data_IF_698838702710
#
_entry.id   IF_698838702710
#
_cell.length_a   1.000
_cell.length_b   1.000
_cell.length_c   1.000
_cell.angle_alpha   90.00
_cell.angle_beta   90.00
_cell.angle_gamma   90.00
#
_symmetry.space_group_name_H-M   'P 1'
#
loop_
_entity.id
_entity.type
_entity.pdbx_description
1 polymer ?
#
# COMPACT_ATOMS: atom_id res chain seq x y z
N UNK A 1 -42.05 -3.06 -4.32
CA UNK A 1 -41.52 -3.38 -5.89
C UNK A 1 -39.95 -2.99 -5.57
N UNK A 2 -39.45 -1.58 -5.24
CA UNK A 2 -38.51 -1.20 -5.04
C UNK A 2 -37.54 -2.21 -4.51
N UNK A 3 -37.52 -2.65 -3.19
CA UNK A 3 -36.99 -3.51 -1.94
C UNK A 3 -36.92 -4.68 -3.32
N UNK A 4 -37.43 -5.31 -3.80
CA UNK A 4 -37.18 -6.56 -4.20
C UNK A 4 -36.08 -6.30 -5.59
N UNK A 5 -36.34 -5.41 -6.39
CA UNK A 5 -35.43 -4.65 -7.31
C UNK A 5 -34.03 -4.92 -6.70
N UNK A 6 -34.26 -3.87 -5.62
CA UNK A 6 -32.22 -3.69 -4.92
C UNK A 6 -32.22 -5.08 -4.62
N UNK A 7 -32.52 -5.95 -4.28
CA UNK A 7 -32.48 -7.37 -4.02
C UNK A 7 -31.52 -8.48 -5.33
N UNK A 8 -32.49 -8.12 -6.06
CA UNK A 8 -32.13 -8.59 -7.62
C UNK A 8 -30.77 -7.93 -8.35
N UNK A 9 -30.57 -6.60 -8.12
CA UNK A 9 -29.62 -5.85 -8.36
C UNK A 9 -28.35 -6.70 -7.48
N UNK A 10 -28.27 -6.61 -6.16
CA UNK A 10 -27.25 -6.99 -5.13
C UNK A 10 -27.23 -8.66 -5.67
N UNK A 11 -28.16 -9.53 -5.81
CA UNK A 11 -27.96 -10.98 -6.70
C UNK A 11 -27.04 -10.98 -8.09
N UNK A 12 -27.47 -9.93 -9.24
CA UNK A 12 -26.86 -9.33 -10.28
C UNK A 12 -25.57 -9.20 -9.58
N UNK A 13 -25.08 -8.30 -9.00
CA UNK A 13 -23.29 -7.92 -8.39
C UNK A 13 -22.60 -9.08 -8.21
N UNK A 14 -23.66 -10.49 -7.91
CA UNK A 14 -22.73 -11.54 -7.09
C UNK A 14 -22.31 -11.15 -5.59
N UNK A 15 -23.42 -10.30 -4.86
CA UNK A 15 -23.56 -10.44 -3.44
C UNK A 15 -23.80 -11.26 -2.43
N UNK A 16 -22.97 -12.25 -2.21
CA UNK A 16 -23.50 -13.23 -0.95
C UNK A 16 -24.90 -13.14 0.12
N UNK A 17 -25.82 -14.13 -0.28
CA UNK A 17 -26.74 -13.85 0.97
C UNK A 17 -27.37 -12.39 0.74
N UNK A 18 -27.38 -12.22 -0.17
CA UNK A 18 -28.14 -10.69 -0.85
C UNK A 18 -29.73 -10.17 0.15
N UNK A 19 -30.43 -11.41 0.26
CA UNK A 19 -31.69 -10.79 1.27
C UNK A 19 -31.69 -10.36 2.18
N UNK A 20 -30.25 -10.97 3.17
CA UNK A 20 -29.82 -10.66 4.45
C UNK A 20 -28.86 -9.03 4.63
N UNK A 21 -28.22 -9.23 3.57
CA UNK A 21 -27.27 -8.09 3.56
C UNK A 21 -27.85 -6.81 2.88
N UNK A 22 -28.91 -6.64 2.70
CA UNK A 22 -29.78 -5.42 1.94
C UNK A 22 -29.48 -4.44 3.02
N UNK A 23 -30.07 -5.48 4.86
CA UNK A 23 -30.40 -4.82 5.70
C UNK A 23 -28.80 -4.81 6.33
N UNK A 24 -27.68 -4.89 5.82
CA UNK A 24 -26.29 -4.94 6.33
C UNK A 24 -26.02 -3.22 6.64
N UNK A 25 -25.34 -2.65 7.53
CA UNK A 25 -24.51 -1.40 7.74
C UNK A 25 -23.45 -1.26 6.47
N UNK A 26 -22.86 -0.17 6.31
CA UNK A 26 -21.31 -0.30 5.07
C UNK A 26 -20.14 -1.17 5.94
N UNK A 27 -20.34 -0.35 7.42
CA UNK A 27 -19.19 -1.31 8.25
C UNK A 27 -19.17 -2.66 8.44
N UNK A 28 -20.59 -3.28 7.73
CA UNK A 28 -20.40 -4.62 8.17
C UNK A 28 -20.97 -5.62 7.13
N UNK A 29 -19.63 -5.05 5.94
CA UNK A 29 -19.98 -5.36 4.84
C UNK A 29 -17.93 -5.43 4.45
N UNK A 30 -17.33 -6.28 3.53
CA UNK A 30 -16.01 -6.57 3.50
C UNK A 30 -15.79 -5.30 2.12
N UNK A 31 -14.58 -4.84 2.01
CA UNK A 31 -14.40 -3.70 0.75
C UNK A 31 -14.42 -4.08 -0.08
N UNK A 32 -14.51 -5.50 -1.37
CA UNK A 32 -15.61 -5.74 -2.48
C UNK A 32 -16.39 -5.91 -2.23
N UNK A 33 -17.35 -6.68 -0.98
CA UNK A 33 -18.91 -6.45 -0.72
C UNK A 33 -19.47 -4.83 -1.23
N UNK A 34 -18.56 -4.12 -0.31
CA UNK A 34 -19.02 -2.76 -0.55
C UNK A 34 -18.91 -1.92 -1.96
N UNK A 35 -17.73 -2.26 -2.34
CA UNK A 35 -17.51 -2.14 -3.99
C UNK A 35 -18.52 -2.88 -4.86
N UNK A 36 -19.25 -3.91 -4.76
CA UNK A 36 -20.36 -4.71 -5.39
C UNK A 36 -21.52 -3.94 -4.96
N UNK A 37 -21.74 -3.67 -3.88
CA UNK A 37 -23.17 -2.67 -3.52
C UNK A 37 -22.93 -1.05 -4.08
N UNK A 38 -22.02 -0.40 -4.18
CA UNK A 38 -21.60 0.39 -5.29
C UNK A 38 -21.66 0.30 -6.63
N UNK A 39 -21.56 -0.82 -7.20
CA UNK A 39 -21.93 -1.40 -8.93
C UNK A 39 -23.18 -1.07 -8.83
N UNK A 40 -23.76 -1.92 -8.02
CA UNK A 40 -25.27 -2.33 -7.85
C UNK A 40 -26.09 -0.95 -7.70
N UNK A 41 -25.83 -0.17 -7.05
CA UNK A 41 -25.89 1.04 -6.91
C UNK A 41 -25.99 1.92 -8.35
N UNK A 42 -25.07 1.70 -8.60
CA UNK A 42 -24.11 2.54 -10.18
C UNK A 42 -25.17 1.95 -11.67
N UNK A 43 -25.95 0.94 -11.20
CA UNK A 43 -26.17 0.14 -12.50
C UNK A 43 -28.07 0.08 -12.33
N UNK A 44 -28.15 0.34 -10.96
CA UNK A 44 -29.29 0.48 -10.51
C UNK A 44 -30.92 1.11 -11.68
N UNK A 45 -30.31 2.25 -12.48
CA UNK A 45 -31.56 2.68 -13.53
C UNK A 45 -30.64 2.00 -14.72
N UNK A 46 -29.78 1.21 -15.12
CA UNK A 46 -29.37 0.63 -16.41
C UNK A 46 -28.85 1.69 -16.84
N UNK A 47 -27.94 2.55 -16.95
CA UNK A 47 -27.37 3.26 -17.61
C UNK A 47 -26.58 2.99 -18.74
N UNK A 48 -26.50 3.77 -19.87
CA UNK A 48 -25.72 3.33 -20.75
C UNK A 48 -24.20 3.54 -20.95
N UNK A 49 -23.95 4.56 -19.88
CA UNK A 49 -22.49 4.80 -19.41
C UNK A 49 -22.37 4.44 -18.00
N UNK A 50 -21.41 3.59 -17.54
CA UNK A 50 -20.45 3.79 -16.56
C UNK A 50 -19.45 4.54 -16.61
N UNK A 51 -19.23 5.52 -15.73
CA UNK A 51 -18.05 6.07 -15.07
C UNK A 51 -17.49 5.41 -13.97
N UNK A 52 -16.63 4.67 -13.85
CA UNK A 52 -15.45 3.56 -13.18
C UNK A 52 -14.21 4.38 -12.55
N UNK A 53 -14.91 5.39 -11.18
CA UNK A 53 -13.40 6.28 -10.80
C UNK A 53 -12.80 5.45 -9.86
N UNK A 54 -11.25 4.90 -10.27
CA UNK A 54 -10.35 3.96 -8.85
C UNK A 54 -11.21 2.68 -8.57
N UNK A 55 -12.03 1.84 -9.19
CA UNK A 55 -13.47 0.73 -8.98
C UNK A 55 -12.42 -0.22 -8.60
N UNK A 56 -11.38 -0.21 -8.09
CA UNK A 56 -10.67 -1.23 -7.58
C UNK A 56 -9.55 -1.03 -6.50
N UNK A 57 -9.16 0.27 -6.12
CA UNK A 57 -8.53 0.76 -5.16
C UNK A 57 -8.85 -0.05 -3.83
N UNK A 58 -7.70 -0.21 -3.03
CA UNK A 58 -7.84 -0.75 -1.84
C UNK A 58 -8.44 -2.38 -1.44
N UNK A 59 -8.73 -3.03 -2.71
CA UNK A 59 -9.33 -4.56 -2.96
C UNK A 59 -7.61 -5.20 -3.24
N UNK A 60 -7.94 -6.52 -2.78
CA UNK A 60 -6.82 -7.44 -2.98
C UNK A 60 -6.99 -8.01 -4.41
N UNK A 61 -5.51 -8.51 -5.46
CA UNK A 61 -5.68 -8.98 -6.45
C UNK A 61 -6.82 -9.67 -7.00
N UNK A 62 -7.02 -10.54 -5.75
CA UNK A 62 -8.16 -11.74 -6.04
C UNK A 62 -9.58 -11.14 -6.61
N UNK A 63 -9.73 -10.04 -5.59
CA UNK A 63 -11.40 -9.30 -5.68
C UNK A 63 -10.97 -8.35 -6.31
N UNK A 64 -10.10 -7.46 -6.55
CA UNK A 64 -9.97 -6.97 -7.89
C UNK A 64 -10.10 -7.20 -9.58
N UNK A 65 -9.58 -8.49 -9.59
CA UNK A 65 -9.85 -9.53 -10.75
C UNK A 65 -11.49 -9.88 -10.70
N UNK A 66 -12.16 -10.08 -9.68
CA UNK A 66 -13.47 -10.40 -9.62
C UNK A 66 -14.34 -8.81 -9.73
N UNK A 67 -13.62 -8.05 -9.69
CA UNK A 67 -14.97 -6.85 -9.49
C UNK A 67 -14.45 -6.29 -11.28
N UNK A 68 -13.61 -6.19 -11.77
CA UNK A 68 -12.84 -6.25 -13.31
C UNK A 68 -14.11 -7.20 -14.21
N UNK A 69 -14.17 -8.37 -13.83
CA UNK A 69 -14.86 -9.16 -14.68
C UNK A 69 -16.10 -9.23 -14.27
N UNK A 70 -16.60 -8.86 -13.38
CA UNK A 70 -18.30 -8.31 -13.14
C UNK A 70 -18.60 -7.07 -13.85
N UNK A 71 -17.72 -6.39 -13.84
CA UNK A 71 -17.80 -4.93 -14.79
C UNK A 71 -18.25 -5.09 -16.40
N UNK A 72 -16.78 -6.22 -16.76
CA UNK A 72 -17.21 -6.47 -18.06
C UNK A 72 -18.24 -7.23 -18.48
N UNK A 73 -18.89 -8.49 -17.10
CA UNK A 73 -19.85 -9.00 -17.65
C UNK A 73 -21.10 -8.39 -17.93
N UNK A 74 -21.41 -7.00 -16.73
CA UNK A 74 -22.42 -6.23 -17.20
C UNK A 74 -22.27 -5.06 -18.36
N UNK A 75 -20.96 -5.26 -18.42
CA UNK A 75 -21.14 -4.10 -19.64
C UNK A 75 -21.48 -4.98 -20.95
N UNK A 76 -21.52 -6.46 -21.30
CA UNK A 76 -21.86 -7.15 -22.11
C UNK A 76 -23.36 -7.47 -22.34
N UNK A 77 -24.08 -7.42 -20.58
CA UNK A 77 -25.11 -8.11 -20.68
C UNK A 77 -26.13 -6.82 -20.67
N UNK A 78 -25.48 -5.34 -20.32
CA UNK A 78 -26.52 -3.94 -20.51
C UNK A 78 -26.27 -3.59 -21.98
N UNK A 79 -25.13 -3.95 -22.50
CA UNK A 79 -24.59 -3.09 -23.79
C UNK A 79 -24.96 -1.72 -23.16
N UNK A 80 -23.75 -1.36 -21.97
CA UNK A 80 -23.04 -0.06 -21.58
C UNK A 80 -21.81 0.13 -22.37
N UNK A 81 -21.84 1.76 -22.43
CA UNK A 81 -20.14 1.93 -22.19
C UNK A 81 -19.51 2.43 -21.02
N UNK A 82 -18.31 1.68 -21.16
CA UNK A 82 -17.38 2.34 -19.55
C UNK A 82 -16.16 2.84 -19.82
N UNK A 83 -16.32 4.18 -19.37
CA UNK A 83 -15.11 5.19 -18.67
C UNK A 83 -14.47 4.81 -17.45
N UNK A 84 -13.17 4.18 -17.55
CA UNK A 84 -12.12 3.76 -16.39
C UNK A 84 -11.41 4.12 -16.32
N UNK A 85 -11.31 4.99 -15.34
CA UNK A 85 -10.15 6.02 -14.66
C UNK A 85 -9.49 5.25 -13.22
N UNK A 86 -7.78 4.90 -13.68
CA UNK A 86 -7.24 4.72 -12.82
C UNK A 86 -5.93 5.04 -13.13
N UNK A 87 -5.06 5.26 -11.88
CA UNK A 87 -3.55 4.83 -11.94
C UNK A 87 -2.82 3.53 -12.71
N UNK A 88 -3.60 2.77 -12.26
CA UNK A 88 -2.87 1.52 -12.29
C UNK A 88 -3.14 0.42 -13.85
N UNK A 89 -1.88 1.30 -14.96
CA UNK A 89 -1.79 0.60 -15.43
C UNK A 89 -1.87 -0.90 -16.32
N UNK A 90 -1.76 -1.79 -15.24
CA UNK A 90 -2.23 -3.30 -15.16
C UNK A 90 -3.39 -3.39 -15.56
N UNK A 91 -4.70 -3.16 -14.59
CA UNK A 91 -5.86 -2.72 -14.82
C UNK A 91 -6.31 -2.26 -16.16
N UNK A 92 -5.60 -1.15 -17.00
CA UNK A 92 -6.08 -0.60 -17.88
C UNK A 92 -5.48 -1.31 -18.82
N UNK A 93 -4.37 -2.29 -18.87
CA UNK A 93 -3.83 -3.26 -20.17
C UNK A 93 -5.00 -4.39 -20.07
N UNK A 94 -5.33 -4.79 -19.41
CA UNK A 94 -6.21 -6.34 -18.70
C UNK A 94 -7.31 -6.31 -19.76
N UNK A 95 -7.95 -4.53 -19.22
CA UNK A 95 -9.58 -4.94 -19.37
C UNK A 95 -9.89 -3.48 -20.16
N UNK A 96 -9.25 -2.51 -20.99
CA UNK A 96 -9.63 -1.39 -21.64
C UNK A 96 -9.62 -2.08 -22.97
N UNK A 97 -10.01 -1.33 -24.16
CA UNK A 97 -9.97 -1.44 -25.69
C UNK A 97 -8.88 0.03 -25.96
N UNK A 98 -9.78 0.99 -25.09
CA UNK A 98 -8.47 2.37 -25.91
C UNK A 98 -8.27 2.92 -24.43
N UNK A 99 -7.03 3.53 -24.66
CA UNK A 99 -6.22 4.59 -23.48
C UNK A 99 -5.82 5.92 -23.88
N UNK A 100 -6.51 6.67 -22.79
CA UNK A 100 -5.80 8.02 -22.91
C UNK A 100 -4.99 8.52 -21.79
N UNK A 101 -3.89 8.69 -21.96
CA UNK A 101 -3.03 9.42 -21.46
C UNK A 101 -3.26 10.74 -20.61
N UNK A 102 -3.12 11.45 -19.38
CA UNK A 102 -3.40 12.73 -19.16
C UNK A 102 -2.17 12.88 -18.62
N UNK A 103 -1.31 14.34 -19.02
CA UNK A 103 -1.05 15.19 -18.22
C UNK A 103 -1.04 16.54 -18.07
N UNK A 104 -1.06 16.83 -16.07
CA UNK A 104 -1.22 18.46 -16.16
C UNK A 104 -2.95 19.26 -17.10
N UNK A 105 -3.90 17.91 -17.14
CA UNK A 105 -4.80 18.32 -17.81
C UNK A 105 -4.97 18.11 -19.26
N UNK A 106 -3.72 18.04 -19.58
CA UNK A 106 -3.49 17.52 -21.28
C UNK A 106 -3.40 16.69 -21.47
N UNK A 107 -4.50 15.83 -22.92
CA UNK A 107 -3.65 14.55 -23.40
C UNK A 107 -2.47 14.57 -24.32
N UNK A 108 -1.72 13.36 -23.63
CA UNK A 108 -0.35 13.28 -24.25
C UNK A 108 -0.48 12.12 -25.13
N UNK A 109 -1.12 11.18 -25.06
CA UNK A 109 -1.15 10.10 -26.00
C UNK A 109 -2.70 9.39 -25.73
N UNK A 110 -3.05 8.76 -26.70
CA UNK A 110 -4.41 8.31 -26.98
C UNK A 110 -3.91 7.43 -27.94
N UNK A 111 -4.78 6.02 -28.03
CA UNK A 111 -4.47 4.74 -29.27
C UNK A 111 -5.15 3.34 -28.00
N UNK A 112 -5.41 2.72 -28.98
CA UNK A 112 -5.04 1.04 -28.15
C UNK A 112 -4.42 0.81 -27.42
N UNK A 113 -4.65 0.05 -26.27
CA UNK A 113 -4.00 -0.70 -25.36
C UNK A 113 -2.53 -1.19 -25.74
N UNK A 114 -2.80 -1.83 -27.26
CA UNK A 114 -1.64 -2.26 -27.70
C UNK A 114 -0.60 -1.81 -28.23
N UNK A 115 -1.03 -0.41 -28.84
CA UNK A 115 0.28 0.49 -29.01
C UNK A 115 0.37 1.32 -28.02
N UNK A 116 -0.26 2.05 -26.98
CA UNK A 116 0.11 2.81 -25.89
C UNK A 116 1.57 1.61 -24.77
N UNK A 117 0.93 0.44 -24.90
CA UNK A 117 1.92 -0.48 -23.71
C UNK A 117 3.23 -0.93 -24.49
N UNK A 118 2.72 -1.64 -25.76
CA UNK A 118 4.03 -1.87 -26.94
C UNK A 118 5.02 -0.86 -27.59
N UNK A 119 4.30 0.50 -27.92
CA UNK A 119 4.97 1.23 -28.99
C UNK A 119 4.81 2.72 -28.38
N UNK A 120 4.83 2.94 -27.05
CA UNK A 120 4.43 4.70 -26.42
C UNK A 120 5.67 5.51 -27.72
N UNK A 121 4.56 6.60 -27.66
CA UNK A 121 5.64 7.58 -28.80
C UNK A 121 5.66 8.91 -27.57
N UNK A 122 4.48 9.37 -27.26
CA UNK A 122 5.10 10.37 -25.80
C UNK A 122 5.97 10.41 -24.97
N UNK A 123 7.16 10.79 -24.73
CA UNK A 123 8.10 10.89 -23.67
C UNK A 123 7.27 10.20 -22.09
N UNK A 124 6.12 11.27 -21.87
CA UNK A 124 5.95 10.78 -20.51
C UNK A 124 4.73 9.40 -20.11
N UNK A 125 4.33 8.88 -21.74
CA UNK A 125 3.72 7.56 -21.34
C UNK A 125 4.85 6.45 -21.09
N UNK A 126 6.35 6.59 -22.20
CA UNK A 126 7.69 5.90 -21.84
C UNK A 126 7.83 5.97 -20.27
N UNK A 127 8.04 6.78 -19.69
CA UNK A 127 8.19 7.08 -18.54
C UNK A 127 7.70 6.21 -17.51
N UNK A 128 6.33 6.68 -17.91
CA UNK A 128 4.76 6.01 -16.61
C UNK A 128 4.72 4.35 -17.18
N UNK A 129 5.32 3.65 -18.42
CA UNK A 129 5.37 2.25 -18.43
C UNK A 129 6.79 1.96 -17.88
N UNK A 130 8.16 2.69 -17.86
CA UNK A 130 9.30 2.06 -17.19
C UNK A 130 9.54 1.83 -15.77
N UNK A 131 8.30 3.37 -14.87
CA UNK A 131 8.33 2.93 -13.44
C UNK A 131 7.51 1.67 -12.66
N UNK A 132 7.28 0.85 -13.94
CA UNK A 132 6.42 -0.21 -13.21
C UNK A 132 7.77 -1.46 -12.95
N UNK A 133 7.70 -1.77 -11.84
CA UNK A 133 8.47 -2.95 -11.65
C UNK A 133 8.10 -4.78 -12.48
N UNK A 134 9.65 -4.98 -12.98
CA UNK A 134 9.37 -5.94 -14.03
C UNK A 134 10.23 -7.21 -13.11
N UNK A 135 9.23 -8.45 -13.07
CA UNK A 135 9.63 -9.69 -12.83
C UNK A 135 11.11 -10.41 -13.15
N UNK A 136 11.46 -10.00 -14.25
CA UNK A 136 12.56 -10.39 -15.24
C UNK A 136 13.74 -9.16 -14.77
N UNK A 137 13.38 -8.12 -14.10
CA UNK A 137 14.29 -6.73 -14.31
C UNK A 137 14.83 -6.50 -12.84
N UNK A 138 15.93 -5.92 -12.05
CA UNK A 138 15.89 -6.12 -10.47
C UNK A 138 17.34 -4.94 -10.89
N UNK A 139 17.11 -3.82 -10.96
CA UNK A 139 17.58 -2.08 -11.52
C UNK A 139 17.84 -2.03 -9.73
N UNK A 140 19.33 -1.67 -9.73
CA UNK A 140 20.14 -0.99 -8.48
C UNK A 140 18.71 0.10 -8.18
N UNK A 141 18.33 0.80 -9.27
CA UNK A 141 17.34 1.86 -8.69
C UNK A 141 16.41 2.03 -9.82
N UNK A 142 15.27 1.86 -9.16
CA UNK A 142 13.60 2.32 -10.16
C UNK A 142 13.86 3.22 -11.07
N UNK A 143 13.48 3.30 -12.09
CA UNK A 143 13.27 4.94 -13.15
C UNK A 143 12.21 5.03 -12.55
N UNK A 144 12.41 6.38 -12.69
CA UNK A 144 11.17 7.48 -11.97
C UNK A 144 10.98 8.31 -13.31
N UNK A 145 9.48 8.68 -13.33
CA UNK A 145 9.65 10.04 -14.27
C UNK A 145 10.42 11.30 -15.03
N UNK A 146 11.39 11.69 -13.95
CA UNK A 146 12.13 12.80 -14.12
C UNK A 146 13.00 11.89 -15.00
N UNK A 147 13.66 11.15 -14.96
CA UNK A 147 14.63 10.07 -16.06
C UNK A 147 14.41 10.52 -16.47
N UNK A 148 13.37 10.65 -17.32
CA UNK A 148 12.94 10.09 -19.52
C UNK A 148 12.44 12.05 -19.62
N UNK A 149 12.20 12.77 -18.73
CA UNK A 149 12.03 14.30 -18.65
C UNK A 149 13.01 15.21 -19.11
N UNK A 150 14.34 14.43 -18.96
CA UNK A 150 15.64 15.07 -18.94
C UNK A 150 16.15 14.75 -20.58
N UNK A 151 16.79 15.97 -20.90
CA UNK A 151 17.31 15.49 -22.13
C UNK A 151 18.26 14.55 -22.63
N UNK A 152 18.93 14.02 -21.76
CA UNK A 152 19.64 12.99 -21.79
C UNK A 152 18.73 11.65 -21.51
N UNK A 153 19.31 10.16 -22.48
CA UNK A 153 18.95 9.07 -22.65
C UNK A 153 18.99 8.50 -21.56
N UNK A 154 17.22 8.17 -21.00
CA UNK A 154 17.92 7.17 -20.01
C UNK A 154 18.45 6.11 -20.18
N UNK A 155 19.71 5.77 -18.94
CA UNK A 155 20.48 4.71 -18.86
C UNK A 155 19.99 3.92 -18.14
N UNK A 156 19.44 2.46 -18.14
CA UNK A 156 19.88 1.26 -17.18
C UNK A 156 20.47 1.27 -16.17
N UNK A 157 20.18 1.42 -14.58
CA UNK A 157 21.67 0.89 -13.51
C UNK A 157 21.96 -0.43 -13.54
N UNK A 158 22.85 -0.94 -13.18
CA UNK A 158 23.23 -2.36 -13.06
C UNK A 158 22.18 -3.24 -12.27
N UNK A 159 21.59 -4.53 -12.32
CA UNK A 159 21.01 -5.28 -11.83
C UNK A 159 21.91 -5.89 -10.75
N UNK A 160 20.67 -6.25 -9.75
CA UNK A 160 21.12 -6.53 -8.22
C UNK A 160 20.71 -7.99 -8.24
N UNK A 161 21.64 -8.96 -7.56
CA UNK A 161 21.04 -10.79 -7.70
C UNK A 161 20.39 -10.57 -6.73
N UNK A 162 19.41 -11.77 -7.21
CA UNK A 162 18.10 -12.33 -6.38
C UNK A 162 18.67 -12.84 -4.92
N UNK A 163 17.45 -12.83 -4.87
CA UNK A 163 18.13 -14.20 -3.85
C UNK A 163 19.04 -14.27 -1.49
N UNK A 164 19.24 -14.73 -1.66
CA UNK A 164 20.17 -15.14 -0.34
C UNK A 164 21.46 -15.48 -0.59
N UNK A 165 22.18 -15.03 -0.30
CA UNK A 165 23.80 -15.26 0.11
C UNK A 165 24.08 -16.64 1.11
N UNK A 166 25.05 -17.45 0.76
CA UNK A 166 25.21 -18.24 1.91
C UNK A 166 25.93 -17.78 3.39
N UNK A 167 26.07 -16.71 2.65
CA UNK A 167 27.51 -15.38 4.10
C UNK A 167 26.27 -14.00 4.79
N UNK A 168 24.87 -14.20 4.00
CA UNK A 168 24.37 -13.30 4.39
C UNK A 168 24.05 -13.41 5.77
N UNK A 169 23.90 -11.91 6.82
CA UNK A 169 23.99 -11.59 8.01
C UNK A 169 21.97 -11.85 8.41
N UNK A 170 21.82 -12.72 9.26
CA UNK A 170 20.75 -13.07 9.44
C UNK A 170 19.95 -12.11 10.29
N UNK A 171 19.54 -10.98 10.51
CA UNK A 171 19.01 -9.85 11.18
C UNK A 171 17.60 -10.23 11.97
N UNK A 172 16.72 -10.56 11.96
CA UNK A 172 15.20 -10.78 12.15
C UNK A 172 15.27 -12.58 11.65
N UNK A 173 15.51 -13.60 12.94
CA UNK A 173 14.80 -15.24 12.53
C UNK A 173 13.50 -15.10 13.44
N UNK A 174 12.48 -15.33 12.79
CA UNK A 174 10.86 -15.76 13.13
C UNK A 174 10.45 -16.98 13.31
N UNK A 175 10.26 -17.76 14.63
CA UNK A 175 10.46 -19.20 14.65
C UNK A 175 9.06 -19.04 15.00
N UNK A 176 7.71 -19.92 14.33
CA UNK A 176 6.86 -20.65 14.97
C UNK A 176 5.51 -19.66 15.66
N UNK A 177 5.91 -17.89 15.15
CA UNK A 177 4.86 -16.75 15.19
C UNK A 177 3.41 -17.29 15.31
N UNK A 178 2.97 -17.33 16.50
CA UNK A 178 1.45 -17.21 16.40
C UNK A 178 0.56 -16.04 16.80
N UNK A 179 -0.78 -15.83 16.25
CA UNK A 179 -1.37 -15.05 16.82
C UNK A 179 -2.95 -15.42 17.25
N UNK A 180 -3.18 -15.28 17.86
CA UNK A 180 -5.05 -15.45 18.27
C UNK A 180 -5.72 -14.05 18.95
N UNK A 181 -6.69 -14.25 18.51
CA UNK A 181 -7.74 -12.90 19.25
C UNK A 181 -9.34 -13.49 19.70
N UNK A 182 -9.86 -13.19 20.47
CA UNK A 182 -10.70 -13.57 21.18
C UNK A 182 -11.71 -12.44 20.79
N UNK A 183 -12.57 -13.14 20.15
CA UNK A 183 -13.77 -12.40 19.68
C UNK A 183 -15.32 -13.00 20.18
N UNK A 184 -15.91 -11.67 20.80
CA UNK A 184 -17.00 -11.84 21.44
C UNK A 184 -18.20 -12.56 20.78
N UNK A 185 -18.95 -13.31 21.43
CA UNK A 185 -19.84 -14.43 20.82
C UNK A 185 -20.89 -14.44 21.64
N UNK A 186 -21.90 -13.78 21.68
CA UNK A 186 -22.95 -13.51 22.64
C UNK A 186 -22.86 -12.35 23.77
N UNK A 187 -23.48 -12.74 24.99
CA UNK A 187 -23.28 -12.04 26.36
C UNK A 187 -22.46 -12.99 26.87
N UNK A 188 -22.25 -14.30 26.66
CA UNK A 188 -21.10 -15.01 27.92
C UNK A 188 -20.15 -16.23 26.69
N UNK A 189 -20.31 -15.75 25.13
CA UNK A 189 -19.12 -16.66 24.78
C UNK A 189 -17.92 -16.07 24.26
N UNK A 190 -16.76 -16.49 23.81
CA UNK A 190 -15.67 -16.19 23.18
C UNK A 190 -15.23 -17.48 22.26
N UNK A 191 -14.67 -16.73 21.20
CA UNK A 191 -14.63 -17.39 20.25
C UNK A 191 -13.01 -16.86 19.56
N UNK A 192 -12.23 -18.02 19.52
CA UNK A 192 -10.97 -17.63 19.35
C UNK A 192 -10.55 -17.74 17.88
N UNK A 193 -9.92 -16.55 17.61
CA UNK A 193 -10.08 -16.53 15.70
C UNK A 193 -8.36 -16.57 15.83
N UNK A 194 -8.08 -17.72 15.41
CA UNK A 194 -6.50 -17.43 14.63
C UNK A 194 -6.00 -16.74 13.56
N UNK A 195 -5.25 -15.59 13.82
CA UNK A 195 -4.99 -14.67 12.50
C UNK A 195 -3.49 -15.05 12.03
N UNK A 196 -2.59 -15.66 12.90
CA UNK A 196 -1.24 -16.14 12.47
C UNK A 196 -0.67 -17.59 12.99
N UNK A 197 -0.89 -18.58 12.12
CA UNK A 197 -0.57 -19.90 12.72
C UNK A 197 0.50 -20.14 12.61
N UNK A 198 1.76 -20.35 13.02
CA UNK A 198 2.79 -21.06 13.17
C UNK A 198 3.90 -20.45 12.12
N UNK A 199 3.95 -19.38 12.13
CA UNK A 199 4.38 -18.40 10.84
C UNK A 199 6.13 -18.73 11.16
N UNK A 200 7.40 -18.95 10.21
CA UNK A 200 8.42 -19.14 10.28
C UNK A 200 8.98 -18.30 9.18
N UNK A 201 10.01 -17.20 9.73
CA UNK A 201 10.63 -16.83 8.07
C UNK A 201 11.79 -16.26 8.56
N UNK A 202 13.29 -16.02 7.38
CA UNK A 202 14.42 -15.24 8.16
C UNK A 202 14.55 -14.14 7.21
N UNK A 203 14.96 -12.58 7.68
CA UNK A 203 15.12 -11.43 7.13
C UNK A 203 16.69 -11.44 7.37
N UNK A 204 17.72 -11.61 6.06
CA UNK A 204 18.90 -11.22 5.90
C UNK A 204 19.12 -9.50 6.00
N UNK A 205 20.13 -8.88 6.39
CA UNK A 205 20.63 -7.48 6.73
C UNK A 205 20.68 -7.41 4.83
N UNK A 206 20.02 -5.75 4.73
CA UNK A 206 20.01 -5.43 3.04
C UNK A 206 19.27 -6.05 2.23
N UNK A 207 18.47 -7.34 2.83
CA UNK A 207 17.86 -8.06 1.67
C UNK A 207 16.16 -6.87 1.90
N UNK A 208 14.86 -7.40 1.29
CA UNK A 208 13.67 -7.61 1.09
C UNK A 208 13.51 -8.93 1.56
N UNK A 209 11.96 -9.07 2.12
CA UNK A 209 11.12 -10.21 2.29
C UNK A 209 9.93 -9.18 1.97
N UNK A 210 9.40 -10.30 0.97
CA UNK A 210 7.98 -10.07 0.51
C UNK A 210 6.84 -10.84 1.42
N UNK A 211 6.01 -10.27 1.94
CA UNK A 211 4.68 -11.45 2.31
C UNK A 211 3.57 -11.01 1.64
N UNK A 212 3.15 -11.61 1.08
CA UNK A 212 2.00 -11.79 -0.29
C UNK A 212 0.55 -12.91 0.40
N UNK A 213 -0.60 -12.68 -0.34
CA UNK A 213 -1.29 -13.19 0.41
C UNK A 213 -2.95 -12.48 0.35
N UNK A 214 -3.93 -13.34 0.25
CA UNK A 214 -5.28 -12.59 0.18
C UNK A 214 -5.54 -11.54 1.81
N UNK A 215 -6.47 -10.67 0.95
CA UNK A 215 -7.38 -10.15 2.61
C UNK A 215 -7.75 -10.69 3.63
N UNK A 216 -7.01 -10.65 4.53
CA UNK A 216 -7.49 -11.35 6.14
C UNK A 216 -6.52 -12.29 6.15
N UNK A 217 -5.45 -12.57 5.42
CA UNK A 217 -4.33 -13.95 5.68
C UNK A 217 -3.46 -13.84 7.12
N UNK A 218 -3.74 -12.66 7.68
CA UNK A 218 -2.87 -12.30 8.54
C UNK A 218 -1.23 -11.37 8.32
N UNK A 219 -0.75 -11.44 7.11
CA UNK A 219 0.09 -9.95 6.86
C UNK A 219 0.46 -9.42 7.81
N UNK A 220 -0.37 -8.30 8.03
CA UNK A 220 -0.37 -6.92 8.66
C UNK A 220 -0.65 -7.49 10.46
N UNK A 221 -1.16 -8.35 10.43
CA UNK A 221 -0.96 -9.09 12.08
C UNK A 221 0.53 -9.45 12.09
N UNK A 222 1.16 -10.39 11.61
CA UNK A 222 2.59 -10.77 11.42
C UNK A 222 3.20 -9.11 11.62
N UNK A 223 3.24 -8.25 11.10
CA UNK A 223 4.07 -6.71 11.51
C UNK A 223 3.76 -6.53 12.76
N UNK A 224 2.43 -6.11 12.88
CA UNK A 224 2.03 -5.76 14.16
C UNK A 224 2.44 -6.30 15.37
N UNK A 225 2.45 -7.88 15.13
CA UNK A 225 3.06 -8.85 16.31
C UNK A 225 4.94 -8.42 16.42
N UNK A 226 5.69 -8.75 15.34
CA UNK A 226 7.01 -8.11 15.41
C UNK A 226 7.16 -6.95 16.15
N UNK A 227 6.29 -6.01 15.96
CA UNK A 227 6.90 -4.63 16.46
C UNK A 227 5.83 -4.64 18.05
N UNK A 228 5.17 -5.47 18.62
CA UNK A 228 4.88 -5.65 19.77
C UNK A 228 3.44 -4.67 19.92
N UNK A 229 2.42 -4.57 18.77
CA UNK A 229 1.51 -3.84 18.88
C UNK A 229 0.33 -4.89 19.43
N UNK A 230 0.62 -6.03 18.73
CA UNK A 230 -0.32 -7.24 19.39
C UNK A 230 1.14 -8.29 20.00
N UNK A 231 0.57 -8.56 21.17
CA UNK A 231 1.54 -9.88 21.60
C UNK A 231 0.94 -11.19 21.06
N UNK A 232 2.40 -11.49 20.57
CA UNK A 232 2.36 -13.04 20.28
C UNK A 232 1.65 -13.98 21.22
N UNK A 233 1.20 -15.17 20.84
CA UNK A 233 0.09 -16.22 21.42
C UNK A 233 1.26 -17.88 22.12
N UNK A 234 2.24 -17.42 20.86
CA UNK A 234 3.54 -18.39 20.70
C UNK A 234 4.51 -18.30 19.85
N UNK A 235 5.55 -19.16 19.69
CA UNK A 235 6.78 -18.49 18.91
C UNK A 235 7.75 -17.69 20.01
N UNK A 236 8.44 -16.92 18.41
CA UNK A 236 9.38 -16.08 19.09
C UNK A 236 10.12 -15.37 17.89
N UNK A 237 10.57 -14.32 17.83
CA UNK A 237 11.22 -13.52 16.87
C UNK A 237 12.84 -13.06 17.15
N UNK A 238 13.53 -13.53 17.12
CA UNK A 238 15.13 -13.40 17.62
C UNK A 238 15.82 -11.93 16.81
N UNK A 239 15.90 -10.93 17.25
CA UNK A 239 16.68 -9.57 16.40
C UNK A 239 17.74 -9.62 16.88
N UNK A 240 19.08 -9.53 16.02
CA UNK A 240 20.72 -10.19 16.89
C UNK A 240 20.70 -11.16 17.51
N UNK A 241 19.77 -12.19 17.42
CA UNK A 241 19.54 -13.35 18.30
C UNK A 241 19.09 -13.09 19.87
N UNK A 242 18.35 -11.92 19.95
CA UNK A 242 17.66 -11.30 21.31
C UNK A 242 16.05 -11.86 20.92
N UNK A 243 15.61 -12.77 21.62
CA UNK A 243 14.02 -12.54 21.72
C UNK A 243 12.93 -10.88 22.24
N UNK A 244 12.56 -10.90 21.21
CA UNK A 244 11.52 -9.76 21.04
C UNK A 244 10.39 -10.00 21.85
N UNK A 245 10.37 -11.00 21.99
CA UNK A 245 8.41 -11.42 22.53
C UNK A 245 8.51 -11.55 23.42
N UNK A 246 9.94 -12.32 23.61
CA UNK A 246 10.09 -12.39 25.39
C UNK A 246 10.05 -11.75 26.30
N UNK A 247 10.86 -10.10 25.90
CA UNK A 247 11.95 -9.69 26.59
C UNK A 247 10.72 -8.85 27.09
N UNK A 248 11.11 -7.79 27.95
CA UNK A 248 10.00 -6.93 29.08
C UNK A 248 10.04 -5.72 28.05
N UNK A 249 9.16 -4.64 28.71
CA UNK A 249 8.90 -3.90 27.52
C UNK A 249 9.98 -2.54 27.77
N UNK A 250 10.52 -2.38 29.14
CA UNK A 250 11.50 -1.45 29.66
C UNK A 250 12.93 -2.31 28.49
N UNK A 251 13.40 -3.51 28.62
CA UNK A 251 14.58 -3.70 26.98
C UNK A 251 13.78 -3.60 26.00
N UNK A 252 12.80 -4.05 25.23
CA UNK A 252 12.31 -3.64 23.97
C UNK A 252 11.99 -2.05 23.61
N UNK A 253 12.30 -0.87 24.42
CA UNK A 253 12.40 0.57 24.27
C UNK A 253 13.49 0.52 23.30
N UNK A 254 14.89 0.17 23.40
CA UNK A 254 15.97 0.34 22.80
C UNK A 254 15.46 -0.44 21.45
N UNK A 255 14.60 -0.74 21.08
CA UNK A 255 14.25 -1.47 19.92
C UNK A 255 13.14 -0.95 18.94
N UNK A 256 12.75 -0.12 19.24
CA UNK A 256 11.79 0.64 19.15
C UNK A 256 12.38 1.72 17.95
N UNK A 257 13.45 2.45 18.17
CA UNK A 257 14.32 3.13 17.53
C UNK A 257 14.89 2.30 15.99
N UNK A 258 15.15 0.90 16.26
CA UNK A 258 15.64 -0.22 15.29
C UNK A 258 15.09 -0.78 14.60
N UNK A 259 13.88 -1.13 14.57
CA UNK A 259 12.42 -1.84 14.43
C UNK A 259 11.22 -0.51 14.12
N UNK A 260 11.27 -0.49 12.82
CA UNK A 260 9.53 0.95 12.32
C UNK A 260 9.05 -0.01 11.78
N UNK A 261 8.02 0.73 11.59
CA UNK A 261 6.81 0.37 11.36
C UNK A 261 6.46 1.57 10.24
N UNK A 262 5.82 1.50 8.98
CA UNK A 262 4.87 2.22 7.93
C UNK A 262 3.83 1.56 7.84
N UNK A 263 2.74 2.17 8.54
CA UNK A 263 1.72 1.50 8.75
C UNK A 263 0.31 1.84 7.38
N UNK A 264 -0.48 0.65 6.61
CA UNK A 264 -1.06 0.55 5.98
C UNK A 264 -1.98 2.28 5.45
N UNK A 265 -3.02 2.61 7.10
CA UNK A 265 -2.91 3.83 6.86
C UNK A 265 -2.59 5.18 7.50
N UNK A 266 -1.76 6.06 6.90
CA UNK A 266 -1.35 7.27 7.53
C UNK A 266 -1.88 7.68 7.94
N UNK A 267 -3.37 8.52 7.75
CA UNK A 267 -4.08 8.62 9.09
C UNK A 267 -3.62 8.41 10.25
N UNK A 268 -4.31 7.41 10.62
CA UNK A 268 -3.69 6.52 12.04
C UNK A 268 -2.85 6.78 12.56
N UNK A 269 -1.33 7.03 11.99
CA UNK A 269 -0.11 7.02 11.86
C UNK A 269 0.28 8.52 12.84
N UNK A 270 -0.51 9.47 12.11
CA UNK A 270 -0.24 11.10 12.17
C UNK A 270 -0.63 11.49 13.15
N UNK A 271 -0.09 12.68 14.01
CA UNK A 271 -1.08 13.49 15.25
C UNK A 271 -1.50 14.43 14.20
N UNK A 272 -2.83 14.68 14.04
CA UNK A 272 -3.55 15.81 13.17
C UNK A 272 -2.87 17.07 13.58
N UNK A 273 -2.93 16.97 15.23
CA UNK A 273 -2.43 18.18 15.98
C UNK A 273 -0.96 19.14 16.46
N UNK A 274 -0.36 18.50 14.94
CA UNK A 274 1.23 18.54 15.26
C UNK A 274 1.73 18.92 13.87
N UNK A 275 2.33 19.70 13.84
CA UNK A 275 2.96 20.19 12.12
C UNK A 275 3.64 19.20 11.67
N UNK A 276 4.01 18.99 10.36
CA UNK A 276 5.29 17.77 9.73
C UNK A 276 6.08 18.28 10.47
N UNK A 277 7.04 18.98 10.67
CA UNK A 277 8.32 19.53 11.30
C UNK A 277 8.06 18.68 13.00
N UNK A 278 7.01 18.55 13.65
CA UNK A 278 6.91 18.21 15.06
C UNK A 278 6.63 16.72 14.54
N UNK A 279 6.10 16.53 13.87
CA UNK A 279 5.94 14.75 13.67
C UNK A 279 7.29 14.10 13.16
N UNK A 280 8.22 14.98 12.36
CA UNK A 280 8.97 14.57 12.31
C UNK A 280 10.40 14.23 13.32
N UNK A 281 10.20 15.73 13.91
CA UNK A 281 11.29 15.78 14.91
C UNK A 281 11.40 15.45 16.19
N UNK A 282 9.93 15.01 16.64
CA UNK A 282 9.39 14.15 17.77
C UNK A 282 10.28 13.32 18.43
N UNK A 283 10.33 12.25 17.12
CA UNK A 283 11.08 10.62 17.65
C UNK A 283 12.49 11.21 17.29
N UNK A 284 12.99 11.92 16.56
CA UNK A 284 14.50 12.33 17.07
C UNK A 284 14.61 12.79 18.44
N UNK A 285 14.11 13.85 18.84
CA UNK A 285 14.31 14.20 20.23
C UNK A 285 13.67 13.27 21.14
N UNK A 286 12.78 11.96 21.33
CA UNK A 286 12.76 11.31 21.93
C UNK A 286 13.95 9.92 22.19
N UNK A 287 14.61 9.95 20.94
CA UNK A 287 16.05 8.89 20.83
C UNK A 287 17.34 9.76 20.70
N UNK A 288 17.52 11.38 21.09
CA UNK A 288 18.83 11.87 21.17
C UNK A 288 19.45 11.73 19.76
N UNK A 289 18.65 12.07 18.75
CA UNK A 289 19.02 12.19 17.19
C UNK A 289 19.02 13.60 16.92
N UNK A 290 19.92 14.13 16.88
CA UNK A 290 20.48 15.66 16.39
C UNK A 290 21.06 16.28 17.76
N UNK A 291 21.79 17.41 17.40
CA UNK A 291 22.85 17.89 18.66
C UNK A 291 21.61 18.65 18.62
N UNK A 292 20.89 19.68 17.89
CA UNK A 292 19.55 20.76 18.63
C UNK A 292 18.83 20.81 17.73
N UNK A 293 17.71 21.45 17.93
CA UNK A 293 16.75 21.90 17.31
C UNK A 293 16.93 22.08 15.53
N UNK A 294 17.66 22.94 14.89
CA UNK A 294 18.43 22.93 13.72
C UNK A 294 18.73 22.42 13.00
N UNK A 295 19.39 21.59 13.69
CA UNK A 295 19.87 20.16 13.11
C UNK A 295 18.38 19.10 12.60
N UNK A 296 17.93 19.01 13.52
CA UNK A 296 16.93 18.29 13.56
C UNK A 296 15.77 18.53 12.31
N UNK A 297 15.51 19.91 12.00
CA UNK A 297 14.99 20.72 11.14
C UNK A 297 15.67 20.51 9.93
N UNK A 298 16.92 20.73 10.15
CA UNK A 298 17.71 20.12 8.81
C UNK A 298 17.28 18.57 8.39
N UNK A 299 18.04 17.98 9.06
CA UNK A 299 17.17 17.01 8.54
C UNK A 299 16.10 16.24 8.48
N UNK A 300 15.00 16.72 8.96
CA UNK A 300 13.66 16.61 8.69
C UNK A 300 13.09 17.16 6.95
N UNK A 301 14.10 18.20 6.58
CA UNK A 301 14.02 18.75 5.48
C UNK A 301 14.28 18.18 5.12
N UNK A 302 15.67 17.43 4.37
CA UNK A 302 16.54 16.55 3.53
C UNK A 302 15.51 15.48 3.36
N UNK A 303 14.80 14.78 4.63
CA UNK A 303 14.18 13.53 4.50
C UNK A 303 12.92 14.01 3.30
N UNK A 304 12.23 15.25 3.54
CA UNK A 304 10.95 15.70 2.65
C UNK A 304 11.41 15.47 1.44
N UNK A 305 12.40 16.69 1.39
CA UNK A 305 13.04 16.54 0.08
C UNK A 305 12.76 15.17 -0.92
N UNK A 306 14.05 14.44 -0.09
CA UNK A 306 14.08 12.85 -0.33
C UNK A 306 12.43 11.78 -1.32
N UNK A 307 11.62 12.57 -0.19
CA UNK A 307 10.51 12.14 -0.58
C UNK A 307 9.39 12.69 -2.02
N UNK A 308 9.95 14.13 -2.19
CA UNK A 308 9.72 14.64 -2.79
C UNK A 308 8.35 15.33 -2.66
N UNK A 309 8.60 16.39 -1.02
CA UNK A 309 7.55 17.06 -0.89
C UNK A 309 7.97 18.69 -0.96
N UNK A 310 7.30 19.39 -0.82
CA UNK A 310 7.81 20.80 -1.09
C UNK A 310 8.80 21.48 0.25
N UNK A 311 9.80 22.36 0.12
CA UNK A 311 10.03 23.22 1.40
C UNK A 311 9.24 23.55 2.21
N UNK A 312 8.21 24.11 1.49
CA UNK A 312 7.01 24.75 3.14
C UNK A 312 6.36 23.24 3.62
N UNK A 313 6.84 22.12 3.09
CA UNK A 313 5.46 21.05 3.82
C UNK A 313 5.66 20.81 5.23
N UNK A 314 7.28 21.15 5.95
CA UNK A 314 7.37 20.97 7.73
C UNK A 314 6.16 22.01 8.19
N UNK A 315 6.16 23.27 7.63
CA UNK A 315 5.26 24.25 8.52
C UNK A 315 3.75 23.82 8.48
N UNK A 316 2.99 22.77 7.66
CA UNK A 316 1.86 22.52 7.19
C UNK A 316 1.57 21.41 8.86
N UNK A 317 0.09 21.27 8.45
CA UNK A 317 -0.39 19.92 9.45
C UNK A 317 -0.72 18.92 8.10
N UNK A 318 -0.79 17.61 8.77
CA UNK A 318 -1.02 16.74 7.99
C UNK A 318 -2.34 16.86 7.29
N UNK A 319 -3.59 17.08 7.38
CA UNK A 319 -4.18 17.67 6.81
C UNK A 319 -4.41 18.52 5.70
N UNK A 320 -3.75 18.90 5.48
CA UNK A 320 -3.52 19.92 4.34
C UNK A 320 -2.67 19.51 3.12
N UNK A 321 -2.52 18.15 3.66
CA UNK A 321 -1.85 16.79 2.60
C UNK A 321 -2.61 15.91 1.58
N UNK A 322 -2.74 15.59 0.42
CA UNK A 322 -3.21 14.73 -0.36
C UNK A 322 -2.42 13.21 0.54
N UNK A 323 -3.77 12.29 0.53
CA UNK A 323 -3.29 10.61 0.99
C UNK A 323 -1.84 10.52 0.24
N UNK A 324 -1.79 10.60 -0.91
CA UNK A 324 -0.09 10.02 -1.47
C UNK A 324 0.75 10.82 -0.43
N UNK A 325 0.95 12.38 -0.06
CA UNK A 325 1.45 13.44 0.26
C UNK A 325 1.62 12.80 1.94
N UNK A 326 0.62 12.08 2.75
CA UNK A 326 0.80 11.91 4.01
C UNK A 326 1.21 10.49 3.82
N UNK A 327 1.45 9.55 2.86
CA UNK A 327 1.98 8.42 3.25
C UNK A 327 3.76 8.62 3.08
N UNK A 328 3.86 9.96 2.04
CA UNK A 328 5.17 9.95 1.85
C UNK A 328 5.57 10.50 3.32
N UNK A 329 4.89 11.59 4.40
CA UNK A 329 5.22 12.32 5.77
C UNK A 329 5.26 11.01 6.38
N UNK A 330 4.56 10.05 6.72
CA UNK A 330 4.75 8.26 7.49
C UNK A 330 5.72 7.99 7.16
N UNK A 331 6.28 7.48 5.86
CA UNK A 331 7.51 7.45 5.45
C UNK A 331 8.48 7.74 6.28
N UNK A 332 8.54 9.35 5.53
CA UNK A 332 10.14 10.42 6.46
C UNK A 332 9.88 10.18 7.83
N UNK A 333 8.88 10.01 8.43
CA UNK A 333 9.08 9.97 9.79
C UNK A 333 9.85 8.96 10.20
N UNK A 334 9.11 7.53 9.88
CA UNK A 334 9.98 6.04 10.22
C UNK A 334 11.42 6.49 9.87
N UNK A 335 11.93 6.94 9.07
CA UNK A 335 13.09 7.20 8.40
C UNK A 335 14.20 7.58 9.09
N UNK A 336 13.45 8.95 10.16
CA UNK A 336 14.33 9.61 10.77
C UNK A 336 15.34 8.94 11.50
N UNK A 337 14.90 7.86 12.29
CA UNK A 337 15.37 6.84 13.34
C UNK A 337 16.19 6.12 12.81
N UNK A 338 16.51 5.79 11.58
CA UNK A 338 17.57 5.47 10.58
C UNK A 338 17.61 3.69 11.46
N UNK A 339 16.50 2.97 10.46
CA UNK A 339 15.83 1.97 11.80
C UNK A 339 17.26 0.66 10.80
N UNK A 340 17.40 -0.17 11.24
CA UNK A 340 17.96 -1.57 10.61
C UNK A 340 16.73 -2.47 9.89
N UNK A 341 15.70 -2.36 10.56
CA UNK A 341 14.20 -2.67 9.88
C UNK A 341 13.24 -1.91 9.86
N UNK A 342 12.84 -2.13 8.88
CA UNK A 342 11.71 -1.47 8.67
C UNK A 342 10.23 -2.19 7.45
N UNK A 343 9.30 -2.50 8.40
CA UNK A 343 8.00 -3.15 8.00
C UNK A 343 7.08 -2.00 7.38
N UNK A 344 7.03 -3.18 6.18
CA UNK A 344 5.92 -1.97 4.99
C UNK A 344 4.87 -2.51 5.27
N UNK A 345 3.71 -2.11 5.69
CA UNK A 345 2.42 -2.40 5.48
C UNK A 345 1.50 -1.84 4.88
N UNK A 346 1.60 -2.65 2.93
CA UNK A 346 0.96 -2.33 2.15
C UNK A 346 1.50 -0.91 2.30
N UNK A 347 2.61 -0.41 1.88
CA UNK A 347 2.68 1.39 2.48
C UNK A 347 3.05 2.19 0.86
N UNK A 348 2.93 1.43 -0.08
CA UNK A 348 2.95 1.93 -1.03
C UNK A 348 1.92 1.95 -2.26
N UNK A 349 0.66 0.79 -1.84
CA UNK A 349 -0.86 0.50 -2.53
C UNK A 349 -1.21 1.74 -3.38
N UNK A 350 -1.24 2.64 -2.34
CA UNK A 350 -2.21 4.35 -2.49
C UNK A 350 -1.37 4.97 -3.21
N UNK A 351 -0.01 5.10 -3.64
CA UNK A 351 0.48 6.10 -4.68
C UNK A 351 0.24 5.71 -6.03
N UNK A 352 0.14 6.67 -6.91
CA UNK A 352 0.75 6.12 -8.18
C UNK A 352 2.06 6.20 -8.84
N UNK A 353 2.62 5.54 -9.77
CA UNK A 353 3.48 4.14 -10.46
C UNK A 353 4.87 4.83 -9.95
N UNK A 354 4.51 6.36 -10.09
CA UNK A 354 5.79 7.35 -10.31
C UNK A 354 6.37 7.57 -8.80
N UNK A 355 5.22 8.18 -8.04
CA UNK A 355 5.88 8.46 -6.67
C UNK A 355 6.05 7.17 -5.54
N UNK A 356 5.64 5.87 -6.17
CA UNK A 356 5.95 4.39 -5.73
C UNK A 356 7.61 4.30 -6.17
N UNK A 357 7.83 4.47 -7.13
CA UNK A 357 8.89 4.26 -8.15
C UNK A 357 10.12 5.06 -6.90
N UNK A 358 10.00 6.33 -6.80
CA UNK A 358 10.30 7.65 -5.70
C UNK A 358 10.80 6.59 -5.01
N UNK A 359 9.74 6.75 -3.65
CA UNK A 359 9.59 5.66 -2.17
C UNK A 359 10.50 4.82 -2.33
N UNK A 360 10.12 4.00 -3.23
CA UNK A 360 10.64 2.37 -3.42
C UNK A 360 12.67 2.69 -3.39
N UNK A 361 13.22 3.43 -4.49
CA UNK A 361 14.34 4.00 -4.32
C UNK A 361 14.69 4.68 -3.46
N UNK A 362 14.01 5.64 -2.42
CA UNK A 362 14.63 5.59 -1.52
C UNK A 362 14.75 4.39 0.19
N UNK A 363 13.82 3.67 -0.47
CA UNK A 363 13.69 2.38 0.24
C UNK A 363 15.09 1.52 0.32
N UNK A 364 15.85 1.66 -0.57
CA UNK A 364 16.85 1.05 -1.00
C UNK A 364 18.31 1.53 -0.90
N UNK A 365 18.49 3.02 -0.87
CA UNK A 365 18.90 3.62 -0.28
C UNK A 365 19.48 3.44 1.26
#
# INVERSE_FOLDING_TARGET
AAWKRAVELLREVGLPEPEKRIKSYPHELSGGQQQRVMIAIAIACEPKLLIADEPTTALDVTIQKQILQLIADLQKKHGMSVLFITHDLGVVGEFADEVVVMRHGVIREQGTVKQIFENPQDAYTKALLSCRPHLDRRPARLAVIDDFLKPEPYVEPPHRERGYAAGDEIVLDVQGLCKSFDIREGLFGKRQFHAVKDVSFQLAKGKTLGIVGESGSGKTTVGLTLVRLHQATAGRALFHGQDLIGMSAKAFHAYKKRIQIIFQNPYASLNPRFTVEQILTEPMQLHGIGQDAGQRRRLAQDLLDKVGLPAGALAKYPHEFSGGQRQRIAIARCLTLKPEVLICDESVSALDVSVQAQVLNLLQD
#
